data_IF_440513266242
#
_entry.id   IF_440513266242
#
_cell.length_a   1.000
_cell.length_b   1.000
_cell.length_c   1.000
_cell.angle_alpha   90.00
_cell.angle_beta   90.00
_cell.angle_gamma   90.00
#
_symmetry.space_group_name_H-M   'P 1'
#
loop_
_entity.id
_entity.type
_entity.pdbx_description
1 polymer ?
#
# COMPACT_ATOMS: atom_id res chain seq x y z
N UNK A 1 0.86 -12.40 -28.86
CA UNK A 1 2.12 -11.18 -28.04
C UNK A 1 2.94 -11.79 -26.92
N UNK A 2 4.34 -11.71 -27.31
CA UNK A 2 5.06 -12.01 -25.66
C UNK A 2 5.29 -10.76 -25.08
N UNK A 3 4.85 -10.39 -23.56
CA UNK A 3 4.55 -9.20 -23.04
C UNK A 3 5.63 -9.29 -21.72
N UNK A 4 7.05 -9.16 -21.60
CA UNK A 4 7.70 -8.53 -20.26
C UNK A 4 7.20 -8.10 -20.00
N UNK A 5 6.79 -8.50 -18.09
CA UNK A 5 6.01 -7.96 -17.04
C UNK A 5 7.36 -8.12 -15.95
N UNK A 6 7.00 -6.88 -14.97
CA UNK A 6 8.38 -7.06 -14.17
C UNK A 6 7.82 -6.58 -12.92
N UNK A 7 7.76 -7.26 -12.05
CA UNK A 7 7.70 -7.30 -10.33
C UNK A 7 8.75 -7.47 -9.71
N UNK A 8 8.14 -6.33 -8.52
CA UNK A 8 9.49 -6.48 -7.49
C UNK A 8 8.72 -6.74 -6.31
N UNK A 9 9.09 -8.03 -5.07
CA UNK A 9 8.44 -8.62 -4.33
C UNK A 9 9.57 -9.16 -3.21
N UNK A 10 8.31 -8.77 -1.46
CA UNK A 10 9.74 -9.53 -1.05
C UNK A 10 8.43 -10.90 -0.44
N UNK A 11 9.05 -11.44 0.72
CA UNK A 11 8.22 -12.30 1.60
C UNK A 11 7.04 -12.45 1.91
N UNK A 12 6.88 -10.79 2.04
CA UNK A 12 5.44 -10.08 3.17
C UNK A 12 4.71 -10.03 1.74
N UNK A 13 5.19 -9.27 0.92
CA UNK A 13 3.99 -9.30 -0.18
C UNK A 13 3.98 -10.62 -1.62
N UNK A 14 4.55 -11.15 -1.53
CA UNK A 14 4.54 -12.77 -2.22
C UNK A 14 2.94 -13.24 -2.47
N UNK A 15 2.44 -13.24 -1.66
CA UNK A 15 0.76 -13.92 -1.75
C UNK A 15 -0.14 -12.61 -2.63
N UNK A 16 0.36 -11.40 -2.55
CA UNK A 16 -0.19 -10.31 -3.45
C UNK A 16 0.16 -10.22 -4.78
N UNK A 17 1.63 -10.30 -5.00
CA UNK A 17 2.16 -11.03 -6.37
C UNK A 17 1.19 -11.80 -7.01
N UNK A 18 1.44 -13.50 -6.44
CA UNK A 18 0.61 -14.55 -6.72
C UNK A 18 -1.20 -13.97 -7.57
N UNK A 19 -1.48 -13.12 -6.33
CA UNK A 19 -2.63 -12.46 -7.03
C UNK A 19 -2.87 -11.82 -8.02
N UNK A 20 -2.10 -11.31 -8.52
CA UNK A 20 -1.75 -10.25 -9.32
C UNK A 20 -1.66 -10.93 -10.72
N UNK A 21 -0.73 -11.79 -10.56
CA UNK A 21 -0.33 -12.89 -11.73
C UNK A 21 -1.36 -13.27 -12.12
N UNK A 22 -2.03 -13.98 -11.18
CA UNK A 22 -3.22 -14.98 -11.34
C UNK A 22 -4.15 -14.13 -12.34
N UNK A 23 -4.64 -12.90 -11.96
CA UNK A 23 -5.63 -11.77 -12.52
C UNK A 23 -5.24 -11.62 -13.76
N UNK A 24 -3.67 -11.26 -14.13
CA UNK A 24 -3.03 -11.03 -15.26
C UNK A 24 -3.32 -12.05 -16.08
N UNK A 25 -2.96 -13.56 -15.93
CA UNK A 25 -3.02 -14.31 -16.83
C UNK A 25 -4.69 -14.90 -16.96
N UNK A 26 -5.79 -14.97 -15.93
CA UNK A 26 -7.15 -15.15 -16.42
C UNK A 26 -7.52 -14.12 -17.35
N UNK A 27 -7.09 -12.96 -17.43
CA UNK A 27 -7.60 -11.71 -18.24
C UNK A 27 -7.10 -11.46 -19.70
N UNK A 28 -5.95 -12.89 -19.54
CA UNK A 28 -4.77 -12.23 -20.95
C UNK A 28 -6.17 -12.94 -22.37
N UNK A 29 -5.43 -12.17 -23.38
CA UNK A 29 -6.70 -12.50 -24.65
C UNK A 29 -5.79 -13.74 -24.80
N UNK A 30 -6.29 -15.03 -26.09
CA UNK A 30 -5.88 -16.42 -26.10
C UNK A 30 -4.31 -16.25 -27.04
N UNK A 31 -4.00 -14.98 -27.93
CA UNK A 31 -2.62 -14.65 -27.79
C UNK A 31 -1.67 -14.41 -27.18
N UNK A 32 -2.06 -13.70 -26.13
CA UNK A 32 -0.91 -12.69 -25.36
C UNK A 32 -0.53 -13.94 -24.33
N UNK A 33 1.07 -13.82 -24.08
CA UNK A 33 1.97 -14.69 -23.58
C UNK A 33 2.71 -13.71 -22.45
N UNK A 34 2.67 -13.67 -20.98
CA UNK A 34 3.15 -13.08 -20.43
C UNK A 34 4.95 -13.72 -19.42
N UNK A 35 5.79 -12.89 -20.51
CA UNK A 35 7.12 -13.32 -19.51
C UNK A 35 7.34 -12.50 -18.41
N UNK A 36 7.16 -12.93 -17.39
CA UNK A 36 7.45 -11.99 -16.01
C UNK A 36 8.80 -12.49 -15.36
N UNK A 37 9.00 -11.27 -15.05
CA UNK A 37 10.42 -11.10 -14.13
C UNK A 37 9.74 -10.88 -12.91
N UNK A 38 10.59 -11.57 -11.43
CA UNK A 38 10.37 -11.44 -10.38
C UNK A 38 11.42 -10.94 -9.81
N UNK A 39 11.85 -9.67 -9.27
CA UNK A 39 12.87 -8.77 -9.05
C UNK A 39 12.72 -9.04 -7.49
N UNK A 40 13.57 -10.38 -6.50
CA UNK A 40 13.59 -10.53 -5.37
C UNK A 40 15.23 -10.53 -4.46
N UNK A 41 15.03 -10.48 -3.49
CA UNK A 41 16.37 -10.53 -2.17
C UNK A 41 15.75 -11.31 -1.45
N UNK A 42 16.90 -11.69 -0.52
CA UNK A 42 17.11 -12.60 0.83
C UNK A 42 16.65 -13.88 0.26
N UNK A 43 15.48 -14.60 0.67
CA UNK A 43 15.41 -15.90 1.22
C UNK A 43 14.39 -16.08 -0.03
N UNK A 44 13.66 -15.55 -0.80
CA UNK A 44 12.89 -15.19 -2.02
C UNK A 44 13.75 -15.32 -3.27
N UNK A 45 14.87 -14.91 -2.97
CA UNK A 45 15.14 -15.00 -4.62
C UNK A 45 16.17 -16.85 -4.74
N UNK A 46 16.05 -17.38 -3.68
CA UNK A 46 16.19 -19.19 -3.97
C UNK A 46 15.16 -19.54 -4.72
N UNK A 47 14.18 -19.10 -4.89
CA UNK A 47 12.49 -19.22 -5.59
C UNK A 47 11.63 -19.62 -4.16
N UNK A 48 9.99 -19.81 -4.71
CA UNK A 48 9.07 -19.72 -4.10
C UNK A 48 7.93 -21.02 -4.98
N UNK A 49 7.29 -22.23 -4.05
CA UNK A 49 6.70 -22.92 -4.72
C UNK A 49 5.49 -22.21 -5.47
N UNK A 50 5.16 -21.58 -4.68
CA UNK A 50 3.45 -20.54 -5.31
C UNK A 50 3.98 -20.64 -6.82
N UNK A 51 5.53 -19.65 -6.96
CA UNK A 51 5.76 -19.09 -8.33
C UNK A 51 5.75 -20.65 -9.71
N UNK A 52 6.15 -21.58 -9.12
CA UNK A 52 6.15 -22.46 -9.83
C UNK A 52 4.95 -23.54 -10.22
N UNK A 53 3.94 -23.03 -8.93
CA UNK A 53 2.58 -23.69 -9.35
C UNK A 53 1.78 -22.70 -10.04
N UNK A 54 1.77 -21.12 -9.96
CA UNK A 54 1.05 -20.41 -10.55
C UNK A 54 1.88 -20.97 -12.26
N UNK A 55 3.27 -21.14 -12.20
CA UNK A 55 3.28 -21.59 -13.94
C UNK A 55 2.69 -22.69 -14.46
N UNK A 56 2.82 -23.55 -13.58
CA UNK A 56 1.86 -24.85 -13.99
C UNK A 56 0.43 -25.09 -14.18
N UNK A 57 0.11 -23.92 -13.38
CA UNK A 57 -1.38 -23.42 -14.03
C UNK A 57 -2.02 -23.06 -14.81
N UNK A 58 -1.12 -22.16 -15.95
CA UNK A 58 -1.34 -21.35 -16.04
C UNK A 58 -0.57 -21.22 -17.85
N UNK A 59 -0.90 -21.54 -19.26
CA UNK A 59 -0.05 -21.72 -19.96
C UNK A 59 0.24 -20.59 -21.12
N UNK A 60 -0.13 -19.69 -20.38
CA UNK A 60 0.17 -17.99 -21.18
C UNK A 60 1.13 -17.17 -20.05
N UNK A 61 1.40 -18.02 -19.12
CA UNK A 61 2.84 -17.28 -18.58
C UNK A 61 3.89 -18.18 -18.31
N UNK A 62 5.29 -17.68 -18.49
CA UNK A 62 6.36 -18.13 -18.00
C UNK A 62 7.15 -17.06 -16.51
N UNK A 63 7.46 -17.58 -15.72
CA UNK A 63 8.18 -16.72 -14.46
C UNK A 63 9.71 -17.03 -13.98
N UNK A 64 10.44 -15.85 -14.55
CA UNK A 64 11.81 -15.83 -14.16
C UNK A 64 12.30 -15.09 -12.55
N UNK A 65 13.06 -15.78 -11.72
CA UNK A 65 13.33 -15.19 -10.80
C UNK A 65 14.85 -14.31 -10.61
N UNK A 66 14.64 -13.46 -10.81
CA UNK A 66 15.65 -11.96 -10.82
C UNK A 66 16.39 -12.20 -9.36
N UNK A 67 17.48 -11.92 -9.47
CA UNK A 67 17.93 -11.89 -7.60
C UNK A 67 18.95 -10.44 -7.74
N UNK A 68 18.12 -9.89 -6.51
CA UNK A 68 18.54 -8.80 -6.37
C UNK A 68 19.89 -8.40 -5.40
N UNK A 69 20.93 -7.67 -5.80
CA UNK A 69 21.90 -7.10 -4.39
C UNK A 69 21.58 -6.25 -3.78
N UNK A 70 21.54 -5.91 -2.65
CA UNK A 70 20.38 -4.70 -1.96
C UNK A 70 21.99 -4.04 -1.68
N UNK A 71 22.89 -4.37 -2.13
CA UNK A 71 23.75 -3.48 -1.22
C UNK A 71 23.94 -1.85 -1.55
N UNK A 72 23.21 -2.04 -2.94
CA UNK A 72 23.21 -0.78 -3.49
C UNK A 72 21.83 0.69 -3.08
N UNK A 73 21.39 -0.15 -2.28
CA UNK A 73 20.25 0.48 -1.73
C UNK A 73 20.45 0.57 0.15
N UNK A 74 21.71 0.47 0.86
CA UNK A 74 22.07 0.94 1.63
C UNK A 74 22.28 1.64 2.25
N UNK A 75 21.40 2.86 1.81
CA UNK A 75 21.81 3.98 2.33
C UNK A 75 20.35 4.68 1.63
N UNK A 76 19.95 4.00 0.63
CA UNK A 76 18.12 4.57 0.84
C UNK A 76 17.49 4.89 2.35
N UNK A 77 16.93 6.13 1.79
CA UNK A 77 15.80 6.27 2.57
C UNK A 77 14.58 6.16 2.16
N UNK A 78 13.85 5.80 3.64
CA UNK A 78 12.42 4.78 3.29
C UNK A 78 11.93 5.76 4.40
N UNK A 79 10.52 6.36 4.26
CA UNK A 79 9.87 7.50 4.84
C UNK A 79 8.48 6.82 5.29
N UNK A 80 8.26 6.31 3.94
CA UNK A 80 6.77 5.18 4.38
C UNK A 80 6.88 3.57 5.11
N UNK A 81 6.66 3.44 6.17
CA UNK A 81 6.90 1.98 6.85
C UNK A 81 6.48 0.85 6.08
N UNK A 82 5.57 1.14 5.57
CA UNK A 82 4.90 -0.36 4.74
C UNK A 82 5.81 -0.29 3.32
N UNK A 83 6.32 0.19 2.65
CA UNK A 83 7.37 0.35 1.74
C UNK A 83 8.98 -0.39 2.26
N UNK A 84 9.28 -1.07 1.47
CA UNK A 84 10.38 -2.13 1.60
C UNK A 84 11.52 -1.74 0.61
N UNK A 85 12.81 -2.50 0.61
CA UNK A 85 13.98 -1.37 -0.53
C UNK A 85 13.58 -2.25 -2.03
N UNK A 86 12.71 -3.02 -2.02
CA UNK A 86 12.08 -3.55 -2.95
C UNK A 86 11.54 -2.59 -3.90
N UNK A 87 10.81 -1.49 -3.27
CA UNK A 87 10.54 -0.57 -4.27
C UNK A 87 11.66 0.01 -5.42
N UNK A 88 12.99 -0.01 -4.63
CA UNK A 88 13.84 0.81 -5.74
C UNK A 88 14.46 -0.22 -6.38
N UNK A 89 14.25 -1.73 -6.55
CA UNK A 89 14.43 -2.62 -7.63
C UNK A 89 13.86 -2.37 -8.80
N UNK A 90 13.28 -1.72 -9.21
CA UNK A 90 12.56 -0.93 -10.98
C UNK A 90 13.69 0.14 -10.96
N UNK A 91 14.44 0.51 -10.34
CA UNK A 91 15.61 1.63 -10.62
C UNK A 91 16.59 0.96 -11.61
N UNK A 92 16.98 -0.38 -11.40
CA UNK A 92 18.08 -1.34 -11.70
C UNK A 92 17.67 -1.91 -12.66
N UNK A 93 16.14 -1.61 -13.45
CA UNK A 93 15.75 -2.42 -14.72
C UNK A 93 16.53 -2.68 -16.08
N UNK A 94 17.14 -0.86 -16.75
CA UNK A 94 18.05 -0.80 -17.48
C UNK A 94 19.30 -1.84 -17.61
N UNK A 95 19.51 -2.16 -16.28
CA UNK A 95 20.88 -3.15 -16.28
C UNK A 95 20.59 -4.63 -16.09
N UNK A 96 19.51 -4.75 -15.62
CA UNK A 96 19.15 -6.14 -15.26
C UNK A 96 18.47 -6.70 -16.75
N UNK A 97 17.64 -5.70 -17.48
CA UNK A 97 16.73 -6.93 -18.18
C UNK A 97 17.54 -6.73 -19.93
N UNK A 98 17.55 -7.38 -20.57
CA UNK A 98 18.52 -6.83 -21.85
C UNK A 98 17.41 -6.74 -23.04
N UNK A 99 15.69 -6.87 -22.73
CA UNK A 99 14.85 -6.53 -23.69
C UNK A 99 14.33 -5.08 -24.18
N UNK A 100 13.82 -4.50 -25.08
CA UNK A 100 13.75 -3.07 -25.17
C UNK A 100 12.85 -1.75 -24.33
N UNK A 101 11.44 -2.76 -23.85
CA UNK A 101 10.53 -2.45 -23.59
C UNK A 101 10.08 -3.47 -22.60
N UNK A 102 9.74 -2.75 -21.40
CA UNK A 102 8.75 -4.18 -20.14
C UNK A 102 7.76 -2.96 -19.63
N UNK A 103 6.89 -3.86 -19.31
CA UNK A 103 5.50 -3.38 -17.76
C UNK A 103 6.57 -3.47 -16.58
N UNK A 104 6.50 -2.32 -15.66
CA UNK A 104 6.63 -2.77 -14.45
C UNK A 104 5.28 -2.94 -13.23
N UNK A 105 4.76 -3.15 -12.37
CA UNK A 105 3.48 -3.61 -12.00
C UNK A 105 3.58 -3.90 -10.73
N UNK A 106 3.09 -3.08 -9.67
CA UNK A 106 3.68 -3.18 -8.56
C UNK A 106 2.50 -4.24 -7.80
N UNK A 107 2.59 -5.05 -6.72
CA UNK A 107 2.28 -6.25 -5.99
C UNK A 107 0.84 -6.35 -5.86
N UNK A 108 0.72 -4.33 -5.13
CA UNK A 108 -1.29 -4.73 -5.15
C UNK A 108 -2.03 -3.97 -5.69
N UNK A 109 -2.02 -4.87 -7.10
CA UNK A 109 -2.59 -4.72 -8.00
C UNK A 109 -3.34 -5.85 -8.31
N UNK A 110 -4.82 -5.59 -9.37
CA UNK A 110 -5.85 -6.22 -9.93
C UNK A 110 -5.38 -6.28 -11.31
N UNK A 111 -5.03 -7.05 -12.43
CA UNK A 111 -5.30 -6.30 -13.71
C UNK A 111 -6.83 -7.79 -14.45
N UNK A 112 -7.76 -6.82 -15.13
CA UNK A 112 -8.61 -6.78 -15.18
C UNK A 112 -9.15 -6.75 -17.10
N UNK A 113 -8.04 -5.90 -17.26
CA UNK A 113 -8.19 -6.52 -19.13
C UNK A 113 -6.68 -7.43 -19.86
N UNK A 114 -6.99 -7.55 -20.63
CA UNK A 114 -5.46 -7.79 -21.43
C UNK A 114 -4.34 -6.44 -21.28
N UNK A 115 -3.02 -6.60 -21.34
CA UNK A 115 -1.95 -5.46 -21.43
C UNK A 115 -1.58 -5.42 -22.52
N UNK A 116 -1.79 -6.09 -23.46
CA UNK A 116 -1.40 -6.12 -24.68
C UNK A 116 -1.50 -4.23 -25.15
N UNK A 117 -2.71 -3.57 -25.26
CA UNK A 117 -3.01 -2.25 -25.54
C UNK A 117 -1.90 -0.98 -24.60
N UNK A 118 -1.75 -1.28 -23.12
CA UNK A 118 -0.99 -1.10 -22.67
C UNK A 118 0.91 -0.96 -23.25
N UNK A 119 0.96 -2.24 -23.54
CA UNK A 119 2.48 -2.46 -23.66
C UNK A 119 2.57 -1.87 -25.28
N UNK A 120 1.91 -1.96 -26.61
CA UNK A 120 1.51 -1.78 -27.39
C UNK A 120 1.73 0.03 -27.63
N UNK A 121 1.61 0.68 -26.36
CA UNK A 121 1.59 2.20 -26.40
C UNK A 121 3.10 2.51 -27.10
N UNK A 122 3.04 3.62 -27.77
CA UNK A 122 4.12 4.40 -28.15
C UNK A 122 5.35 5.04 -27.42
N UNK A 123 6.31 4.37 -27.20
CA UNK A 123 6.94 5.43 -26.54
C UNK A 123 7.62 6.73 -27.05
N UNK A 124 7.90 6.85 -28.01
CA UNK A 124 8.72 7.87 -29.01
C UNK A 124 10.02 8.36 -28.51
N UNK A 125 10.38 9.16 -27.80
CA UNK A 125 11.45 9.83 -27.14
C UNK A 125 11.29 10.04 -25.63
N UNK A 126 9.89 9.13 -24.94
CA UNK A 126 9.64 9.18 -24.00
C UNK A 126 10.52 7.67 -23.33
N UNK A 127 11.17 8.16 -21.79
CA UNK A 127 11.85 6.58 -21.33
C UNK A 127 10.87 5.88 -20.15
N UNK A 128 9.77 7.02 -19.96
CA UNK A 128 8.95 6.16 -19.00
C UNK A 128 7.36 6.69 -19.54
N UNK A 129 6.28 5.49 -19.53
CA UNK A 129 5.01 6.07 -19.37
C UNK A 129 4.33 5.54 -18.10
N UNK A 130 3.30 6.29 -17.88
CA UNK A 130 2.68 5.91 -16.51
C UNK A 130 1.17 7.16 -16.31
N UNK A 131 0.61 6.79 -15.53
CA UNK A 131 -0.47 7.09 -15.16
C UNK A 131 -0.85 8.48 -14.78
N UNK A 132 -1.42 9.88 -14.39
CA UNK A 132 -0.97 10.90 -13.69
C UNK A 132 -1.25 10.23 -12.28
N UNK A 133 -0.44 10.78 -11.08
CA UNK A 133 -0.93 10.79 -9.65
C UNK A 133 -2.22 11.56 -9.14
N UNK A 134 -3.36 10.98 -9.44
CA UNK A 134 -4.08 12.00 -8.57
C UNK A 134 -4.50 12.69 -7.46
N UNK A 135 -3.97 11.71 -6.63
CA UNK A 135 -3.28 12.35 -5.32
C UNK A 135 -2.56 13.62 -5.28
N UNK A 136 -2.00 14.38 -6.15
CA UNK A 136 -0.92 15.22 -6.27
C UNK A 136 -2.21 16.42 -6.55
N UNK A 137 -3.20 16.07 -7.30
CA UNK A 137 -4.44 17.00 -7.73
C UNK A 137 -5.07 17.48 -6.31
N UNK A 138 -5.44 16.09 -5.79
CA UNK A 138 -6.19 16.97 -4.22
C UNK A 138 -5.26 17.08 -2.72
N UNK A 139 -3.58 17.22 -3.28
CA UNK A 139 -2.96 18.03 -2.13
C UNK A 139 -3.45 19.65 -1.99
N UNK A 140 -3.67 19.66 -1.13
CA UNK A 140 -3.99 21.22 -0.66
C UNK A 140 -2.51 22.52 -1.79
N UNK A 141 -2.95 23.19 -2.35
CA UNK A 141 -1.85 24.18 -2.79
C UNK A 141 -0.68 23.71 -2.31
N UNK A 142 -0.25 24.71 -0.99
CA UNK A 142 0.71 24.44 -0.28
C UNK A 142 1.67 23.68 -0.08
N UNK A 143 1.01 22.37 0.07
CA UNK A 143 1.49 20.97 -0.13
C UNK A 143 2.14 20.71 -1.05
N UNK A 144 1.58 21.00 -2.12
CA UNK A 144 2.29 20.71 -3.76
C UNK A 144 2.99 21.26 -3.93
N UNK A 145 3.29 22.75 -3.75
CA UNK A 145 4.13 23.42 -3.93
C UNK A 145 5.46 23.59 -3.04
N UNK A 146 5.28 22.87 -1.51
CA UNK A 146 6.24 22.23 -0.66
C UNK A 146 6.80 21.00 -1.57
N UNK A 147 6.38 20.08 -1.60
CA UNK A 147 6.48 18.96 -2.68
C UNK A 147 7.68 19.64 -3.74
N UNK A 148 6.74 20.51 -4.75
CA UNK A 148 7.60 20.53 -6.08
C UNK A 148 8.43 21.39 -5.94
N UNK A 149 9.20 22.01 -4.88
CA UNK A 149 10.75 22.87 -4.12
C UNK A 149 11.47 21.59 -3.81
N UNK A 150 10.97 20.96 -3.01
CA UNK A 150 11.66 19.73 -2.40
C UNK A 150 12.06 18.81 -3.15
N UNK A 151 11.05 18.06 -4.15
CA UNK A 151 11.72 17.66 -5.60
C UNK A 151 12.46 18.23 -6.46
N UNK A 152 12.47 19.75 -6.45
CA UNK A 152 13.00 20.71 -7.77
C UNK A 152 12.61 19.88 -8.75
N UNK A 153 11.08 19.61 -9.34
CA UNK A 153 10.54 19.30 -10.61
C UNK A 153 9.84 21.07 -11.09
N UNK A 154 9.84 21.03 -11.93
CA UNK A 154 9.27 22.53 -12.81
C UNK A 154 7.44 22.56 -12.79
N UNK A 155 6.96 21.13 -12.82
CA UNK A 155 5.26 21.18 -12.72
C UNK A 155 5.32 19.88 -12.11
N UNK A 156 3.80 19.85 -11.09
CA UNK A 156 3.72 18.93 -10.75
C UNK A 156 2.51 18.21 -11.69
N UNK A 157 2.05 18.29 -12.45
CA UNK A 157 1.17 18.48 -13.37
C UNK A 157 1.57 17.40 -14.38
N UNK A 158 2.28 17.00 -14.48
CA UNK A 158 3.08 15.46 -15.20
C UNK A 158 3.24 14.52 -14.59
N UNK A 159 3.59 14.75 -13.24
CA UNK A 159 3.68 13.66 -12.07
C UNK A 159 3.35 12.46 -12.06
N UNK A 160 3.74 11.26 -12.48
CA UNK A 160 2.98 9.92 -12.88
C UNK A 160 3.17 8.78 -11.44
N UNK A 161 2.25 8.16 -10.93
CA UNK A 161 2.24 7.33 -9.91
C UNK A 161 2.97 6.41 -10.42
N UNK A 162 3.99 5.52 -9.68
CA UNK A 162 5.03 4.73 -10.24
C UNK A 162 4.70 3.17 -9.97
N UNK A 163 3.53 3.01 -9.62
CA UNK A 163 3.12 1.59 -9.26
C UNK A 163 2.64 0.76 -10.95
N UNK A 164 2.12 1.50 -11.80
CA UNK A 164 2.20 0.62 -13.14
C UNK A 164 2.86 1.86 -14.53
N UNK A 165 4.33 1.16 -14.89
CA UNK A 165 4.97 1.55 -15.36
C UNK A 165 5.07 0.72 -16.47
N UNK A 166 5.40 1.84 -17.87
CA UNK A 166 6.04 0.87 -19.63
C UNK A 166 7.50 2.01 -19.35
N UNK A 167 8.56 0.82 -19.57
CA UNK A 167 9.89 1.09 -19.35
C UNK A 167 10.06 1.02 -20.63
N UNK A 168 10.69 2.12 -21.09
CA UNK A 168 11.70 1.98 -22.51
C UNK A 168 12.99 1.88 -22.48
N UNK A 169 13.37 0.49 -22.22
CA UNK A 169 14.33 -0.10 -21.76
C UNK A 169 15.89 0.46 -22.47
N UNK A 170 15.24 0.15 -23.67
CA UNK A 170 16.24 1.12 -24.87
C UNK A 170 16.97 2.35 -24.50
N UNK A 171 16.07 3.36 -24.61
CA UNK A 171 16.04 4.43 -24.32
C UNK A 171 16.90 4.93 -22.71
N UNK A 172 16.66 3.92 -21.66
CA UNK A 172 17.27 3.89 -20.50
C UNK A 172 18.64 3.76 -20.37
N UNK A 173 18.77 2.41 -21.43
CA UNK A 173 20.40 2.05 -21.34
C UNK A 173 21.05 3.41 -22.36
N UNK A 174 20.58 3.86 -23.44
CA UNK A 174 21.22 4.46 -24.10
C UNK A 174 21.59 5.90 -23.45
N UNK A 175 21.07 6.34 -22.52
CA UNK A 175 20.97 7.83 -21.67
C UNK A 175 21.81 7.13 -20.52
N UNK A 176 22.19 6.18 -20.46
CA UNK A 176 22.93 5.91 -18.82
C UNK A 176 21.96 6.18 -17.69
N UNK A 177 20.33 6.47 -17.96
CA UNK A 177 19.57 6.63 -16.57
C UNK A 177 19.48 5.85 -15.11
N UNK A 178 20.24 4.35 -15.59
CA UNK A 178 20.11 3.46 -14.46
C UNK A 178 21.06 4.41 -13.13
N UNK A 179 22.13 4.80 -14.04
CA UNK A 179 23.01 5.33 -13.01
C UNK A 179 22.58 6.99 -12.26
N UNK A 180 21.69 7.31 -13.27
CA UNK A 180 21.06 8.93 -12.75
C UNK A 180 20.03 8.34 -11.48
N UNK A 181 19.26 7.54 -11.69
CA UNK A 181 18.50 7.06 -10.64
C UNK A 181 19.86 6.76 -8.98
N UNK A 182 20.24 5.67 -9.68
CA UNK A 182 21.21 5.30 -8.56
C UNK A 182 21.42 6.43 -7.96
N UNK A 183 21.99 7.85 -8.53
CA UNK A 183 22.72 8.99 -8.03
C UNK A 183 21.60 9.56 -6.97
N UNK A 184 19.98 9.13 -7.31
CA UNK A 184 19.44 10.26 -6.13
C UNK A 184 18.71 9.09 -4.60
N UNK A 185 19.43 8.08 -4.63
CA UNK A 185 18.96 7.01 -3.74
C UNK A 185 19.21 7.41 -2.70
N UNK A 186 20.21 8.51 -2.44
CA UNK A 186 20.63 9.11 -0.74
C UNK A 186 19.83 10.33 -1.04
N UNK A 187 19.07 10.44 -1.54
CA UNK A 187 18.09 12.02 -1.62
C UNK A 187 17.12 11.43 -0.86
N UNK A 188 16.87 12.52 0.17
CA UNK A 188 15.24 12.15 1.07
C UNK A 188 14.28 12.80 0.58
N UNK A 189 13.74 11.65 -0.60
CA UNK A 189 12.52 12.44 -1.68
C UNK A 189 10.83 11.72 -0.26
N UNK A 190 10.48 12.34 -0.35
CA UNK A 190 8.92 12.25 0.09
C UNK A 190 8.39 10.35 -0.30
N UNK A 191 8.48 10.62 -1.34
CA UNK A 191 7.91 9.03 -1.85
C UNK A 191 9.12 8.38 -2.89
N UNK A 192 9.97 8.38 -2.31
CA UNK A 192 11.27 7.55 -2.34
C UNK A 192 11.28 7.56 -4.27
N UNK A 193 11.05 6.13 -4.71
CA UNK A 193 11.68 5.72 -6.15
C UNK A 193 10.51 6.61 -7.07
N UNK A 194 9.13 7.00 -6.62
CA UNK A 194 8.34 7.63 -7.33
C UNK A 194 9.04 8.86 -7.84
N UNK A 195 9.31 9.71 -6.62
CA UNK A 195 9.67 11.22 -6.90
C UNK A 195 11.26 10.60 -7.84
N UNK A 196 12.16 9.86 -7.27
CA UNK A 196 13.43 9.51 -8.38
C UNK A 196 13.15 9.56 -9.89
N UNK A 197 12.13 8.73 -10.26
CA UNK A 197 10.95 8.65 -11.59
C UNK A 197 10.92 10.02 -12.40
N UNK A 198 10.05 10.44 -11.44
CA UNK A 198 9.66 11.76 -11.68
C UNK A 198 10.65 12.94 -12.00
N UNK A 199 11.63 13.07 -10.94
CA UNK A 199 12.78 14.03 -11.06
C UNK A 199 13.82 13.47 -12.23
N UNK A 200 14.04 12.24 -12.38
CA UNK A 200 14.98 12.31 -13.69
C UNK A 200 14.26 12.11 -14.89
N UNK A 201 13.08 11.41 -15.50
CA UNK A 201 12.54 11.15 -16.37
C UNK A 201 11.57 12.45 -16.79
N UNK A 202 11.46 13.84 -15.81
CA UNK A 202 10.83 15.13 -15.85
C UNK A 202 9.73 15.08 -17.76
N UNK A 203 11.07 15.78 -18.50
CA UNK A 203 10.47 15.69 -19.60
C UNK A 203 10.62 14.77 -20.86
N UNK A 204 10.46 13.74 -20.40
CA UNK A 204 10.56 12.44 -21.01
C UNK A 204 9.47 11.39 -20.83
N UNK A 205 8.20 11.66 -19.92
CA UNK A 205 7.23 11.04 -19.56
C UNK A 205 5.78 10.87 -20.50
N UNK A 206 5.15 9.68 -20.91
CA UNK A 206 4.17 9.95 -21.55
C UNK A 206 3.06 9.36 -20.72
N UNK A 207 2.28 9.99 -20.35
CA UNK A 207 0.77 10.01 -20.08
C UNK A 207 0.12 8.97 -20.33
N UNK A 208 -0.23 7.61 -19.80
CA UNK A 208 -1.11 6.87 -19.75
C UNK A 208 -2.35 7.15 -19.33
N UNK A 209 -3.52 6.58 -20.26
CA UNK A 209 -5.33 6.48 -19.33
C UNK A 209 -5.31 6.41 -18.47
N UNK A 210 -6.08 6.25 -17.77
CA UNK A 210 -6.71 6.64 -16.33
C UNK A 210 -6.31 5.42 -15.69
N UNK A 211 -7.46 4.16 -16.86
CA UNK A 211 -7.79 3.03 -16.51
C UNK A 211 -6.85 2.32 -16.33
N UNK A 212 -5.54 2.24 -16.93
CA UNK A 212 -3.96 1.54 -16.06
C UNK A 212 -3.64 1.70 -14.95
N UNK A 213 -4.16 2.13 -14.00
CA UNK A 213 -3.59 2.77 -12.71
C UNK A 213 -4.98 3.31 -11.52
N UNK A 214 -5.72 2.62 -11.70
CA UNK A 214 -7.12 3.10 -10.69
C UNK A 214 -7.33 2.93 -9.16
N UNK A 215 -6.80 3.74 -8.82
CA UNK A 215 -6.60 3.78 -7.37
C UNK A 215 -8.19 3.65 -6.56
N UNK A 216 -8.47 2.55 -5.74
CA UNK A 216 -9.56 2.26 -5.35
C UNK A 216 -9.73 3.90 -4.32
N UNK A 217 -9.27 4.13 -3.71
CA UNK A 217 -8.74 5.54 -2.67
C UNK A 217 -9.93 6.36 -3.69
N UNK A 218 -9.92 6.94 -5.23
CA UNK A 218 -10.54 8.08 -6.23
C UNK A 218 -11.62 7.31 -5.90
N UNK A 219 -11.67 5.87 -6.54
CA UNK A 219 -13.42 5.37 -6.81
C UNK A 219 -14.29 5.72 -5.79
N UNK A 220 -14.17 6.04 -4.47
CA UNK A 220 -14.58 6.81 -3.33
C UNK A 220 -14.79 7.94 -3.62
N UNK A 221 -14.02 8.88 -4.27
CA UNK A 221 -13.74 10.58 -4.04
C UNK A 221 -14.38 10.93 -5.55
N UNK A 222 -14.98 10.31 -6.25
CA UNK A 222 -15.81 10.63 -7.29
C UNK A 222 -15.91 12.69 -7.39
N UNK A 223 -17.24 12.89 -6.59
CA UNK A 223 -17.00 14.37 -6.26
C UNK A 223 -16.28 15.10 -6.04
N UNK A 224 -15.36 14.50 -5.33
CA UNK A 224 -14.24 15.43 -4.93
C UNK A 224 -12.72 15.49 -6.34
N UNK A 225 -12.91 14.45 -7.14
CA UNK A 225 -12.30 14.54 -8.14
C UNK A 225 -13.08 15.80 -9.51
N UNK A 226 -14.22 15.66 -9.51
CA UNK A 226 -14.61 16.47 -10.26
C UNK A 226 -15.13 17.78 -9.98
N UNK A 227 -14.86 18.61 -8.82
CA UNK A 227 -13.93 19.30 -7.63
C UNK A 227 -13.06 20.03 -7.85
N UNK A 228 -12.15 19.07 -8.29
CA UNK A 228 -10.52 19.62 -8.54
C UNK A 228 -10.49 19.74 -9.92
N UNK A 229 -11.33 19.78 -10.54
CA UNK A 229 -11.32 19.86 -12.28
C UNK A 229 -10.72 19.18 -12.87
N UNK A 230 -10.59 17.22 -12.13
CA UNK A 230 -10.29 16.25 -13.09
C UNK A 230 -11.37 16.14 -14.68
N UNK A 231 -10.54 15.66 -15.54
CA UNK A 231 -11.40 15.76 -16.46
C UNK A 231 -12.85 14.32 -16.95
N UNK A 232 -13.49 14.52 -17.32
CA UNK A 232 -14.33 13.53 -17.81
C UNK A 232 -14.17 12.73 -18.24
N UNK A 233 -13.33 12.09 -19.38
CA UNK A 233 -12.94 10.96 -19.66
C UNK A 233 -12.20 10.16 -18.30
N UNK A 234 -11.20 10.51 -17.51
CA UNK A 234 -10.43 10.09 -16.39
C UNK A 234 -11.67 9.65 -15.51
N UNK A 235 -12.81 10.83 -15.06
CA UNK A 235 -13.91 10.12 -14.46
C UNK A 235 -14.69 9.01 -15.38
N UNK A 236 -14.73 8.93 -15.97
CA UNK A 236 -15.33 8.02 -16.60
C UNK A 236 -14.97 6.68 -16.18
N UNK A 237 -13.22 7.12 -16.88
CA UNK A 237 -12.30 5.78 -16.52
C UNK A 237 -12.34 4.97 -15.27
N UNK A 238 -12.37 5.96 -14.32
CA UNK A 238 -12.52 5.24 -12.88
C UNK A 238 -13.41 4.67 -12.28
N UNK A 239 -15.08 5.04 -13.06
CA UNK A 239 -16.06 4.65 -12.77
C UNK A 239 -16.45 3.89 -13.34
N UNK A 240 -15.92 3.34 -14.47
CA UNK A 240 -16.09 1.59 -15.79
C UNK A 240 -15.19 0.71 -14.17
N UNK A 241 -13.85 0.95 -13.73
CA UNK A 241 -13.25 0.21 -13.12
C UNK A 241 -12.81 -1.27 -13.95
N UNK A 242 -12.72 -0.62 -15.38
CA UNK A 242 -11.82 -1.35 -16.25
C UNK A 242 -10.50 -1.40 -16.39
N UNK A 243 -9.58 -2.33 -16.84
CA UNK A 243 -7.86 -2.02 -16.75
C UNK A 243 -7.26 -2.83 -15.55
N UNK A 244 -6.31 -1.75 -14.64
CA UNK A 244 -5.45 -1.94 -13.81
C UNK A 244 -6.35 -1.29 -12.61
N UNK A 245 -6.62 -1.96 -11.76
CA UNK A 245 -7.39 -1.57 -10.21
C UNK A 245 -6.14 -1.67 -9.18
N UNK A 246 -5.70 -0.39 -8.10
CA UNK A 246 -4.44 -0.58 -7.14
C UNK A 246 -4.65 0.07 -6.40
N UNK A 247 -4.37 -0.83 -5.19
CA UNK A 247 -4.76 -0.75 -4.10
C UNK A 247 -3.69 0.25 -2.86
N UNK A 248 -3.32 1.13 -3.73
CA UNK A 248 -2.67 2.24 -3.52
C UNK A 248 -3.26 3.40 -2.34
N UNK A 249 -3.41 2.72 -0.98
CA UNK A 249 -4.20 3.59 -0.22
C UNK A 249 -3.44 3.34 1.27
N UNK A 250 -2.99 4.48 2.01
CA UNK A 250 -2.51 4.63 3.28
C UNK A 250 -3.40 3.87 4.53
N UNK A 251 -4.54 3.42 3.94
CA UNK A 251 -5.52 2.79 4.79
C UNK A 251 -5.75 1.42 4.76
N UNK A 252 -6.81 0.77 5.06
CA UNK A 252 -6.57 -0.90 5.17
C UNK A 252 -7.10 -1.04 3.76
N UNK A 253 -6.03 -2.44 3.08
CA UNK A 253 -6.14 -2.97 2.09
C UNK A 253 -6.78 -3.91 1.96
N UNK A 254 -7.82 -4.62 0.63
CA UNK A 254 -8.63 -5.61 0.35
C UNK A 254 -8.65 -6.76 0.66
N UNK A 255 -7.44 -7.45 1.33
CA UNK A 255 -7.24 -8.32 1.45
C UNK A 255 -7.37 -8.18 3.32
N UNK A 256 -6.99 -7.23 3.95
CA UNK A 256 -7.53 -6.73 5.39
C UNK A 256 -8.56 -6.70 5.94
N UNK A 257 -9.67 -6.01 5.04
CA UNK A 257 -10.89 -5.84 5.47
C UNK A 257 -12.12 -6.28 3.89
N UNK A 258 -13.39 -7.04 4.04
CA UNK A 258 -14.43 -6.95 3.59
C UNK A 258 -15.13 -5.92 2.53
N UNK A 259 -15.15 -4.71 3.44
CA UNK A 259 -15.99 -3.51 3.62
C UNK A 259 -15.16 -2.36 2.42
N UNK A 260 -13.81 -2.98 1.87
CA UNK A 260 -13.59 -1.49 1.17
C UNK A 260 -13.26 -2.04 -0.20
N UNK A 261 -13.82 -0.68 -1.05
CA UNK A 261 -14.13 -0.68 -2.52
C UNK A 261 -12.94 -2.01 -3.31
N UNK A 262 -13.87 -2.65 -4.33
CA UNK A 262 -13.14 -3.69 -4.88
C UNK A 262 -12.70 -4.79 -4.47
N UNK A 263 -12.76 -5.26 -2.82
CA UNK A 263 -12.07 -6.01 -2.69
C UNK A 263 -12.59 -7.13 -2.70
N UNK A 264 -13.75 -7.46 -2.84
CA UNK A 264 -14.89 -8.86 -3.77
C UNK A 264 -13.94 -8.57 -4.83
N UNK A 265 -12.92 -8.13 -5.88
CA UNK A 265 -12.53 -8.25 -6.96
C UNK A 265 -11.13 -9.03 -6.69
N UNK A 266 -10.43 -8.43 -5.34
CA UNK A 266 -9.41 -8.90 -5.29
C UNK A 266 -9.22 -10.68 -4.45
N UNK A 267 -10.28 -10.82 -4.04
CA UNK A 267 -11.07 -12.20 -3.04
C UNK A 267 -11.31 -13.22 -4.35
N UNK A 268 -11.90 -12.72 -5.81
CA UNK A 268 -11.83 -13.58 -6.43
C UNK A 268 -10.62 -14.48 -7.14
N UNK A 269 -9.96 -13.62 -7.23
CA UNK A 269 -8.20 -14.06 -7.65
C UNK A 269 -7.62 -14.95 -6.55
N UNK A 270 -7.84 -14.11 -5.32
CA UNK A 270 -7.03 -15.15 -4.42
C UNK A 270 -7.86 -16.21 -3.82
N UNK A 271 -9.26 -16.79 -4.49
CA UNK A 271 -9.71 -17.69 -3.47
C UNK A 271 -9.50 -19.18 -4.77
N UNK A 272 -8.51 -18.26 -5.81
CA UNK A 272 -7.77 -19.68 -6.89
C UNK A 272 -6.86 -20.57 -6.03
N UNK A 273 -6.45 -20.05 -5.25
CA UNK A 273 -5.30 -20.35 -4.04
C UNK A 273 -5.98 -21.00 -2.16
N UNK A 274 -7.10 -20.98 -2.78
CA UNK A 274 -8.32 -20.73 -1.79
C UNK A 274 -6.97 -22.33 -0.41
N UNK A 275 -6.65 -23.09 -1.36
CA UNK A 275 -6.18 -24.27 -0.46
C UNK A 275 -4.43 -24.28 0.20
N UNK A 276 -4.44 -22.71 -0.19
CA UNK A 276 -2.38 -22.92 0.00
C UNK A 276 -2.97 -21.74 1.87
N UNK A 277 -1.85 -22.03 2.48
CA UNK A 277 -1.24 -21.36 3.63
C UNK A 277 -1.53 -20.07 3.83
N UNK A 278 -1.53 -19.71 2.35
CA UNK A 278 -1.15 -18.30 2.52
C UNK A 278 -2.43 -17.49 2.51
N UNK A 279 -3.57 -18.03 1.82
CA UNK A 279 -4.68 -17.60 1.69
C UNK A 279 -5.24 -17.70 3.31
N UNK A 280 -4.97 -19.07 3.60
CA UNK A 280 -6.02 -19.26 4.20
C UNK A 280 -4.91 -18.16 6.25
N UNK A 281 -4.14 -18.07 6.01
CA UNK A 281 -3.31 -16.77 6.77
C UNK A 281 -4.09 -16.03 6.31
N UNK A 282 -4.38 -15.45 5.41
CA UNK A 282 -4.98 -14.29 5.14
C UNK A 282 -6.11 -13.82 5.48
N UNK A 283 -6.94 -15.10 4.95
CA UNK A 283 -8.18 -14.95 5.72
C UNK A 283 -8.67 -14.62 7.03
N UNK A 284 -7.59 -15.34 7.77
CA UNK A 284 -7.42 -15.23 9.07
C UNK A 284 -7.30 -13.79 9.99
N UNK A 285 -6.09 -13.18 9.05
CA UNK A 285 -5.61 -11.69 8.97
C UNK A 285 -6.94 -10.84 8.48
N UNK A 286 -8.11 -10.99 7.76
CA UNK A 286 -8.74 -9.90 7.57
C UNK A 286 -9.83 -9.84 8.63
N UNK A 287 -10.16 -11.58 9.21
CA UNK A 287 -11.23 -11.75 10.12
C UNK A 287 -10.63 -10.72 11.63
N UNK A 288 -9.28 -10.98 11.50
CA UNK A 288 -8.84 -10.10 12.62
C UNK A 288 -8.95 -8.55 12.43
N UNK A 289 -8.92 -8.24 11.61
CA UNK A 289 -8.86 -6.54 11.36
C UNK A 289 -10.32 -6.01 11.61
N UNK A 290 -11.17 -6.71 10.93
CA UNK A 290 -12.78 -6.60 10.43
C UNK A 290 -13.24 -6.39 12.20
N UNK A 291 -12.72 -6.56 13.66
CA UNK A 291 -12.96 -6.10 15.02
C UNK A 291 -11.94 -4.62 14.82
N UNK A 292 -11.95 -4.11 14.04
CA UNK A 292 -11.07 -2.57 13.98
C UNK A 292 -12.94 -1.85 14.58
N UNK A 293 -12.67 -1.26 15.70
CA UNK A 293 -13.75 -0.81 16.16
C UNK A 293 -13.97 0.55 15.95
N UNK A 294 -14.98 1.30 15.70
CA UNK A 294 -15.60 2.73 15.40
C UNK A 294 -15.37 3.23 17.05
N UNK A 295 -15.68 5.01 16.88
CA UNK A 295 -15.54 5.39 18.45
C UNK A 295 -15.99 4.83 19.05
N UNK A 296 -17.78 4.90 18.59
CA UNK A 296 -18.75 3.94 19.80
C UNK A 296 -18.52 2.83 19.97
N UNK A 297 -18.08 2.37 18.86
CA UNK A 297 -17.74 0.58 19.62
C UNK A 297 -16.55 0.78 20.21
N UNK A 298 -15.25 1.32 20.61
CA UNK A 298 -14.42 1.81 21.71
C UNK A 298 -14.42 2.09 22.55
N UNK A 299 -16.01 2.85 22.64
CA UNK A 299 -16.76 3.32 23.84
C UNK A 299 -17.20 2.51 24.37
N UNK A 300 -18.29 1.24 24.01
CA UNK A 300 -18.18 0.33 24.41
C UNK A 300 -17.55 -0.83 24.81
N UNK A 301 -16.74 -0.96 24.25
CA UNK A 301 -15.87 -1.79 24.41
C UNK A 301 -14.90 -1.61 25.57
N UNK A 302 -14.83 -0.15 26.23
CA UNK A 302 -14.57 0.06 27.24
C UNK A 302 -15.12 -0.24 28.51
N UNK A 303 -16.52 0.26 28.22
CA UNK A 303 -17.18 -0.12 29.60
C UNK A 303 -17.58 -1.66 29.95
N UNK A 304 -16.67 -2.42 29.37
CA UNK A 304 -16.63 -3.66 30.52
C UNK A 304 -14.98 -3.28 31.10
N UNK A 305 -14.60 -2.72 30.87
CA UNK A 305 -13.16 -2.59 31.89
C UNK A 305 -12.86 -1.51 32.72
N UNK A 306 -12.42 -2.23 34.28
CA UNK A 306 -12.47 -0.92 35.49
C UNK A 306 -11.01 0.04 35.06
N UNK A 307 -10.26 -0.59 34.54
CA UNK A 307 -8.99 0.32 33.62
C UNK A 307 -8.62 -0.20 31.56
N UNK A 308 -8.23 1.18 31.54
CA UNK A 308 -8.21 1.33 30.27
C UNK A 308 -6.57 1.83 29.64
N UNK A 309 -6.00 1.14 29.15
CA UNK A 309 -4.31 1.76 28.60
C UNK A 309 -4.07 2.13 26.90
N UNK A 310 -3.80 3.32 26.67
CA UNK A 310 -3.42 3.21 25.09
C UNK A 310 -2.26 3.35 24.68
N UNK A 311 -2.15 2.33 24.11
CA UNK A 311 -0.52 1.96 23.40
C UNK A 311 -0.32 2.83 22.49
N UNK A 312 0.68 3.77 22.55
CA UNK A 312 1.24 4.69 21.15
C UNK A 312 1.14 6.07 21.97
N UNK A 313 1.86 7.12 22.43
CA UNK A 313 1.82 8.32 22.68
C UNK A 313 2.06 9.27 21.27
N UNK A 314 0.95 8.81 20.13
CA UNK A 314 0.75 8.79 18.62
C UNK A 314 -0.36 10.48 18.81
N UNK A 315 -0.09 11.32 18.14
CA UNK A 315 -0.93 11.90 17.27
C UNK A 315 -2.69 11.48 17.43
N UNK A 316 -2.89 10.36 17.10
CA UNK A 316 -4.09 8.97 16.90
C UNK A 316 -4.34 9.28 18.46
N UNK A 317 -3.34 8.32 18.98
CA UNK A 317 -3.15 7.82 20.26
C UNK A 317 -3.54 9.56 21.22
N UNK A 318 -3.66 10.54 21.34
CA UNK A 318 -3.68 11.69 21.94
C UNK A 318 -5.28 11.73 21.85
N UNK A 319 -5.83 12.20 19.87
CA UNK A 319 -7.27 12.06 19.88
C UNK A 319 -8.06 11.26 20.40
N UNK A 320 -7.76 9.48 20.45
CA UNK A 320 -9.02 8.91 20.97
C UNK A 320 -8.40 9.17 22.37
N UNK A 321 -7.41 9.60 22.91
CA UNK A 321 -7.54 9.29 25.13
C UNK A 321 -9.01 10.34 24.99
N UNK A 322 -8.30 11.72 24.23
CA UNK A 322 -9.72 13.20 24.44
C UNK A 322 -11.12 12.84 24.37
N UNK A 323 -11.57 11.92 23.07
CA UNK A 323 -12.71 11.13 23.08
C UNK A 323 -13.43 10.28 23.41
N UNK A 324 -12.66 9.59 24.29
CA UNK A 324 -12.49 8.23 25.36
C UNK A 324 -12.94 8.95 26.75
N UNK A 325 -11.99 10.11 27.06
CA UNK A 325 -12.47 10.68 28.06
C UNK A 325 -13.39 11.69 28.57
N UNK A 326 -14.10 12.32 27.10
CA UNK A 326 -15.15 13.22 26.97
C UNK A 326 -16.35 11.94 27.36
N UNK A 327 -16.26 10.77 27.25
CA UNK A 327 -17.61 9.95 26.95
C UNK A 327 -17.34 9.19 28.54
N UNK A 328 -16.51 9.41 29.66
CA UNK A 328 -16.17 9.13 30.95
C UNK A 328 -15.42 7.51 30.99
N UNK A 329 -14.64 7.14 30.04
CA UNK A 329 -13.97 6.32 29.93
C UNK A 329 -12.72 6.31 31.06
N UNK A 330 -12.71 5.58 32.36
CA UNK A 330 -11.33 5.36 32.48
C UNK A 330 -9.96 4.63 32.38
N UNK A 331 -9.19 5.65 31.78
CA UNK A 331 -8.28 6.01 30.97
C UNK A 331 -6.56 6.38 32.21
N UNK A 332 -6.09 5.10 32.40
CA UNK A 332 -5.29 5.04 33.15
C UNK A 332 -3.87 5.93 33.05
N UNK A 333 -3.26 5.64 31.59
CA UNK A 333 -2.83 6.41 31.22
C UNK A 333 -2.18 6.07 29.66
N UNK A 334 -0.77 6.16 28.89
CA UNK A 334 -0.53 5.94 27.65
C UNK A 334 0.51 4.81 28.08
N UNK A 335 0.76 4.00 27.32
CA UNK A 335 1.89 3.43 26.88
C UNK A 335 2.48 3.07 25.90
N UNK A 336 4.12 3.23 25.69
CA UNK A 336 5.64 3.32 24.75
C UNK A 336 6.34 3.12 25.00
N UNK A 337 7.13 2.51 24.19
CA UNK A 337 8.25 1.81 24.34
C UNK A 337 9.49 2.95 23.99
N UNK A 338 9.17 3.98 23.59
CA UNK A 338 10.24 5.11 23.16
C UNK A 338 10.44 6.16 24.69
N UNK A 339 11.53 5.50 25.66
CA UNK A 339 11.98 6.63 26.58
C UNK A 339 11.69 8.06 26.49
N UNK A 340 11.90 8.57 25.32
CA UNK A 340 12.13 9.99 25.81
C UNK A 340 10.09 10.62 25.21
N UNK A 341 9.47 10.05 25.30
CA UNK A 341 8.02 10.26 25.03
C UNK A 341 7.61 9.62 26.64
N UNK A 342 8.12 8.20 27.41
CA UNK A 342 7.65 8.08 28.86
C UNK A 342 8.35 9.61 29.66
N UNK A 343 8.64 10.37 28.84
CA UNK A 343 8.62 11.62 29.79
C UNK A 343 7.73 12.48 29.76
N UNK A 344 6.20 12.22 29.28
CA UNK A 344 5.48 13.55 28.47
C UNK A 344 4.31 12.74 29.52
N UNK A 345 3.53 13.55 30.25
CA UNK A 345 1.83 13.60 30.51
C UNK A 345 1.30 13.98 29.53
N UNK A 346 0.17 13.84 29.38
CA UNK A 346 -0.95 14.23 28.84
C UNK A 346 -2.25 14.63 29.37
N UNK A 347 -3.27 15.63 29.54
CA UNK A 347 -3.91 15.84 30.03
C UNK A 347 -4.01 14.79 31.61
N UNK A 348 -3.23 15.39 32.24
CA UNK A 348 -2.52 14.92 33.64
C UNK A 348 -2.12 13.11 33.78
N UNK A 349 -2.11 12.53 33.05
CA UNK A 349 -2.12 10.70 32.78
C UNK A 349 -0.28 10.79 31.85
N UNK A 350 0.11 10.26 32.63
CA UNK A 350 1.96 9.57 32.44
C UNK A 350 1.64 9.14 30.70
N UNK A 351 3.00 9.26 30.55
CA UNK A 351 3.19 7.72 29.38
C UNK A 351 4.16 6.95 29.81
N UNK A 352 3.59 5.88 30.05
CA UNK A 352 4.60 4.41 31.25
C UNK A 352 4.74 3.41 30.16
N UNK A 353 6.30 2.92 30.76
CA UNK A 353 6.40 1.85 29.99
C UNK A 353 5.64 0.64 30.09
N UNK A 354 5.57 -0.28 29.54
CA UNK A 354 4.61 -1.54 29.62
C UNK A 354 5.49 -2.44 30.97
N UNK A 355 4.12 -2.81 31.89
CA UNK A 355 4.74 -3.82 33.03
C UNK A 355 3.31 -4.35 32.88
N UNK A 356 3.62 -6.09 32.73
CA UNK A 356 2.51 -6.80 33.22
C UNK A 356 2.05 -7.18 34.56
N UNK A 357 2.62 -6.43 35.80
CA UNK A 357 2.10 -6.54 37.04
C UNK A 357 1.05 -5.69 37.30
N UNK A 358 0.68 -4.61 36.26
CA UNK A 358 -0.38 -3.90 36.31
C UNK A 358 -1.63 -4.30 35.80
N UNK A 359 -1.31 -5.34 34.83
CA UNK A 359 -2.50 -6.26 34.19
C UNK A 359 -3.30 -7.21 35.12
N UNK A 360 -4.85 -7.05 35.04
CA UNK A 360 -5.61 -7.61 35.43
C UNK A 360 -6.80 -7.94 34.15
N UNK A 361 -6.49 -9.88 34.07
CA UNK A 361 -7.42 -10.20 33.23
C UNK A 361 -9.24 -9.62 33.44
N UNK A 362 -9.74 -9.47 32.36
CA UNK A 362 -10.91 -9.03 31.91
C UNK A 362 -11.78 -7.53 32.82
N UNK A 363 -10.28 -7.09 33.59
CA UNK A 363 -10.62 -5.68 33.99
C UNK A 363 -9.62 -4.25 33.54
N UNK A 364 -8.74 -5.13 32.63
CA UNK A 364 -7.55 -3.69 31.99
C UNK A 364 -7.98 -4.26 30.52
N UNK A 365 -8.19 -3.58 29.98
CA UNK A 365 -8.15 -2.94 28.27
C UNK A 365 -6.89 -2.37 27.64
N UNK A 366 -6.61 -2.49 26.67
CA UNK A 366 -5.23 -1.96 25.90
C UNK A 366 -5.76 -1.80 24.72
N UNK A 367 -6.03 -0.58 24.29
CA UNK A 367 -6.07 -0.38 22.98
C UNK A 367 -5.05 0.59 22.49
N UNK A 368 -4.36 -0.34 21.03
CA UNK A 368 -3.65 -0.13 20.16
C UNK A 368 -3.78 0.85 19.30
N UNK A 369 -3.40 2.43 19.64
CA UNK A 369 -3.28 3.10 19.05
C UNK A 369 -2.11 3.75 17.99
N UNK A 370 -1.63 2.54 17.31
CA UNK A 370 -0.45 2.92 16.37
C UNK A 370 -0.42 2.07 15.21
N UNK A 371 -0.57 2.84 13.71
CA UNK A 371 -0.66 2.40 12.70
C UNK A 371 0.64 1.25 12.44
N UNK A 372 2.22 1.72 12.88
CA UNK A 372 2.85 1.06 12.37
C UNK A 372 3.85 -0.23 12.71
N UNK A 373 3.50 0.01 14.48
CA UNK A 373 3.49 -1.06 15.24
C UNK A 373 2.69 -2.38 15.82
N UNK A 374 1.28 -2.03 15.53
CA UNK A 374 0.00 -2.47 16.17
C UNK A 374 0.03 -3.92 16.24
N UNK A 375 0.28 -4.84 14.87
CA UNK A 375 0.81 -6.33 15.01
C UNK A 375 1.61 -6.82 16.06
N UNK A 376 3.21 -5.87 16.22
CA UNK A 376 3.84 -5.80 17.06
C UNK A 376 3.93 -6.28 18.53
N UNK A 377 2.72 -5.01 18.83
CA UNK A 377 2.87 -4.38 20.24
C UNK A 377 1.49 -5.73 20.67
N UNK A 378 0.64 -6.14 19.89
CA UNK A 378 -0.36 -7.13 20.11
C UNK A 378 0.17 -8.89 20.19
N UNK A 379 1.06 -8.72 19.47
CA UNK A 379 1.68 -10.22 20.14
C UNK A 379 2.72 -10.21 21.17
N UNK A 380 3.67 -9.02 21.45
CA UNK A 380 4.38 -8.67 22.67
C UNK A 380 3.20 -8.63 23.85
N UNK A 381 2.06 -8.02 23.99
CA UNK A 381 1.22 -8.24 24.70
C UNK A 381 0.37 -9.78 24.70
N UNK A 382 0.31 -10.58 23.64
CA UNK A 382 -0.05 -11.29 24.12
C UNK A 382 0.84 -12.54 24.68
N UNK A 383 2.22 -12.33 24.08
CA UNK A 383 3.36 -12.98 24.94
C UNK A 383 3.94 -13.15 26.06
N UNK A 384 3.67 -11.91 26.64
CA UNK A 384 3.97 -11.35 28.06
C UNK A 384 2.55 -11.91 28.86
N UNK A 385 1.29 -12.57 28.64
CA UNK A 385 0.04 -12.97 28.92
C UNK A 385 -0.95 -11.98 29.13
N UNK A 386 -1.18 -11.39 28.39
CA UNK A 386 -2.48 -10.47 28.34
C UNK A 386 -2.89 -11.43 27.06
N UNK A 387 -4.32 -11.33 27.86
CA UNK A 387 -5.22 -12.27 26.92
C UNK A 387 -5.95 -11.68 25.49
N UNK A 388 -5.90 -12.24 24.52
CA UNK A 388 -6.36 -11.64 22.98
C UNK A 388 -7.90 -10.82 23.16
N UNK A 389 -8.60 -11.00 24.07
CA UNK A 389 -10.00 -10.55 24.27
C UNK A 389 -9.64 -8.92 25.03
N UNK A 390 -8.79 -8.52 26.13
CA UNK A 390 -8.69 -7.20 26.46
C UNK A 390 -7.19 -6.83 25.72
N UNK A 391 -7.46 -7.08 24.50
CA UNK A 391 -6.09 -5.90 23.40
C UNK A 391 -7.34 -5.63 22.16
N UNK A 392 -7.17 -4.68 21.70
CA UNK A 392 -8.00 -3.82 20.86
C UNK A 392 -7.05 -2.85 20.06
N UNK A 393 -7.06 -3.11 19.06
CA UNK A 393 -6.39 -2.29 17.68
C UNK A 393 -7.84 -1.27 17.43
N UNK A 394 -7.38 0.02 17.76
CA UNK A 394 -8.16 1.42 16.85
C UNK A 394 -7.45 1.59 15.54
N UNK A 395 -8.43 1.92 14.97
CA UNK A 395 -8.48 2.35 13.56
C UNK A 395 -9.01 3.60 13.23
N UNK A 396 -8.10 4.49 12.86
CA UNK A 396 -8.99 6.00 12.82
C UNK A 396 -9.23 6.07 11.79
N UNK A 397 -10.78 6.39 11.63
CA UNK A 397 -11.78 6.24 10.53
C UNK A 397 -12.07 8.25 10.15
N UNK A 398 -11.58 8.32 9.23
CA UNK A 398 -11.50 9.89 8.80
C UNK A 398 -12.34 9.49 7.68
N UNK A 399 -12.80 10.82 7.07
CA UNK A 399 -13.56 11.01 5.86
C UNK A 399 -13.63 10.13 4.68
N UNK A 400 -12.03 10.16 4.61
CA UNK A 400 -11.02 9.52 3.02
C UNK A 400 -11.79 7.88 3.84
N UNK A 401 -11.78 6.93 4.74
CA UNK A 401 -11.69 6.23 5.19
C UNK A 401 -13.33 5.59 4.75
N UNK A 402 -14.15 6.40 4.85
CA UNK A 402 -15.58 5.89 4.48
C UNK A 402 -15.93 6.13 3.33
N UNK A 403 -15.14 7.05 2.55
CA UNK A 403 -15.19 7.25 0.90
C UNK A 403 -14.66 5.82 0.38
N UNK A 404 -13.92 5.35 1.13
CA UNK A 404 -13.07 4.04 0.32
C UNK A 404 -14.14 2.59 1.04
N UNK A 405 -15.05 2.97 1.85
CA UNK A 405 -16.13 1.47 1.46
C UNK A 405 -17.06 1.14 0.38
N UNK A 406 -17.65 0.04 0.99
CA UNK A 406 -18.72 -0.22 -0.49
C UNK A 406 -19.50 0.53 0.03
N UNK A 407 -20.76 0.66 -1.09
CA UNK A 407 -21.67 1.39 -0.53
C UNK A 407 -22.53 0.97 0.79
N UNK A 408 -22.97 -0.51 0.90
CA UNK A 408 -23.57 -1.17 1.75
C UNK A 408 -23.17 -0.88 3.21
N UNK A 409 -21.71 -0.23 3.33
CA UNK A 409 -21.53 0.03 4.48
C UNK A 409 -21.47 1.52 4.96
N UNK A 410 -21.27 1.96 4.25
CA UNK A 410 -21.75 3.63 4.55
C UNK A 410 -22.82 4.28 5.18
N UNK A 411 -24.07 3.13 5.38
CA UNK A 411 -25.08 3.78 6.22
C UNK A 411 -25.11 3.84 7.37
N UNK A 412 -23.73 3.23 8.03
CA UNK A 412 -23.43 3.65 9.22
C UNK A 412 -22.75 5.11 9.87
N UNK A 413 -23.09 5.71 8.56
CA UNK A 413 -22.61 7.50 9.17
C UNK A 413 -24.17 8.27 9.47
N UNK A 414 -25.33 7.51 9.22
CA UNK A 414 -26.75 8.25 9.65
C UNK A 414 -26.95 8.15 11.49
N UNK A 415 -26.32 8.80 12.54
CA UNK A 415 -26.63 9.35 13.76
C UNK A 415 -25.45 9.14 14.50
N UNK A 416 -25.29 10.93 14.16
CA UNK A 416 -25.11 12.19 14.86
C UNK A 416 -24.87 13.25 14.19
#
# INVERSE_FOLDING_TARGET
>A
MEIPVVFATDMNYLFYTIVAITSMAENAEKNTFYHIYILASGELKKGHWLFTDAQGKYSNIKIDLLSIDESAFQKAHINNPHITKATFYRLLLGNILQVDKCLYLDSDIIVNEDLQELYTVEMNSAYIAGVRDLWIDLMDASVREQRRVRTNIPSMEQYINAGVLVFNLKEIRNRDLTEKFCSHIEIDYPYEDQDIINVCCYDHIRRLPAKWNLFTLFMGQIDELEKSGIDRDTIAQIKEKKGIIHYATPYIRPWESERFLCNDIWWKYAAIWSETPEYQRQKKIMRQHEIGYSENEMISYCAGYEKVYIWGFTAMGRKLFTNLLEEGVNIIGFLDNDTEKQKFTYCGKEVLPFDIGNYQPLKSAFIIAGQKSGKEVQRMLMNSGVREEDIVRYTYKDAIYYQCLRPEFCEEKSDD
#
